data_IF_351271558929
#
_entry.id   IF_351271558929
#
_cell.length_a   1.000
_cell.length_b   1.000
_cell.length_c   1.000
_cell.angle_alpha   90.00
_cell.angle_beta   90.00
_cell.angle_gamma   90.00
#
_symmetry.space_group_name_H-M   'P 1'
#
loop_
_entity.id
_entity.type
_entity.pdbx_description
1 polymer ?
#
# COMPACT_ATOMS: atom_id res chain seq x y z
N UNK A 1 -2.16 -8.35 6.69
CA UNK A 1 -0.76 -8.00 6.31
C UNK A 1 -1.40 -6.99 4.77
N UNK A 2 -0.52 -6.45 4.49
CA UNK A 2 -0.41 -5.55 3.70
C UNK A 2 -1.36 -5.21 2.67
N UNK A 3 -1.86 -6.37 1.95
CA UNK A 3 -3.10 -6.31 0.92
C UNK A 3 -4.53 -5.66 1.71
N UNK A 4 -4.63 -6.14 3.04
CA UNK A 4 -5.70 -5.39 4.00
C UNK A 4 -6.20 -3.66 3.53
N UNK A 5 -4.90 -3.38 3.40
CA UNK A 5 -4.72 -1.61 3.28
C UNK A 5 -5.66 -1.17 2.06
N UNK A 6 -5.96 -1.74 1.47
CA UNK A 6 -7.27 -1.57 0.36
C UNK A 6 -8.20 -1.49 0.88
N UNK A 7 -8.68 -1.68 1.92
CA UNK A 7 -9.56 -1.91 3.18
C UNK A 7 -9.79 -0.86 3.82
N UNK A 8 -8.35 0.05 4.15
CA UNK A 8 -7.94 1.14 4.74
C UNK A 8 -8.02 0.51 6.53
N UNK A 9 -7.16 -0.80 6.05
CA UNK A 9 -6.63 -1.28 7.56
C UNK A 9 -5.67 -0.77 7.67
N UNK A 10 -4.67 -0.51 8.27
CA UNK A 10 -3.38 -0.58 8.57
C UNK A 10 -3.20 -1.33 8.89
N UNK A 11 -2.03 -2.42 8.04
CA UNK A 11 -1.66 -3.33 8.24
C UNK A 11 0.10 -3.38 7.70
N UNK A 12 1.11 -4.35 8.24
CA UNK A 12 2.06 -4.59 7.51
C UNK A 12 2.61 -6.24 7.70
N UNK A 13 3.57 -6.43 7.58
CA UNK A 13 4.45 -7.96 8.04
C UNK A 13 5.76 -7.82 8.79
N UNK A 14 5.24 -8.71 9.70
CA UNK A 14 6.37 -8.30 11.09
C UNK A 14 6.96 -9.80 11.14
N UNK A 15 8.02 -9.94 12.10
CA UNK A 15 8.77 -11.51 12.36
C UNK A 15 7.67 -12.02 13.49
N UNK A 16 7.77 -13.35 13.29
CA UNK A 16 7.18 -13.78 14.61
C UNK A 16 7.78 -13.66 15.76
N UNK A 17 8.87 -13.06 16.40
CA UNK A 17 9.13 -12.69 17.32
C UNK A 17 8.46 -10.96 18.14
N UNK A 18 8.15 -10.73 16.81
CA UNK A 18 6.74 -9.11 17.18
C UNK A 18 5.64 -9.45 17.07
N UNK A 19 4.92 -10.54 16.40
CA UNK A 19 3.88 -10.90 16.43
C UNK A 19 3.41 -11.84 17.50
N UNK A 20 4.13 -12.84 17.95
CA UNK A 20 3.97 -12.70 19.36
C UNK A 20 4.09 -11.76 20.63
N UNK A 21 4.90 -11.32 20.83
CA UNK A 21 4.79 -9.79 21.72
C UNK A 21 3.56 -9.63 21.90
N UNK A 22 3.11 -8.69 20.08
CA UNK A 22 2.14 -7.78 20.21
C UNK A 22 0.47 -9.37 21.00
N UNK A 23 0.59 -10.28 20.47
CA UNK A 23 -0.49 -10.96 20.89
C UNK A 23 -0.31 -11.15 22.56
N UNK A 24 0.84 -10.79 23.38
CA UNK A 24 0.97 -10.67 24.74
C UNK A 24 0.67 -8.85 25.29
N UNK A 25 0.00 -8.38 24.20
CA UNK A 25 -0.53 -6.97 24.29
C UNK A 25 1.08 -6.25 24.56
N UNK A 26 2.10 -6.56 23.99
CA UNK A 26 3.16 -5.31 23.74
C UNK A 26 3.01 -4.84 22.58
N UNK A 27 3.51 -3.04 22.66
CA UNK A 27 2.92 -2.44 21.78
C UNK A 27 3.95 -2.99 20.64
N UNK A 28 3.70 -2.46 19.55
CA UNK A 28 4.93 -2.38 17.92
C UNK A 28 5.54 -1.31 18.03
N UNK A 29 7.06 -0.96 18.65
CA UNK A 29 7.92 0.05 18.67
C UNK A 29 7.81 0.14 16.72
N UNK A 30 7.85 1.50 16.46
CA UNK A 30 8.24 1.94 15.27
C UNK A 30 8.71 3.33 14.74
N UNK A 31 9.49 3.64 14.07
CA UNK A 31 9.91 5.07 13.49
C UNK A 31 8.93 5.27 12.87
N UNK A 32 8.49 6.66 13.24
CA UNK A 32 7.22 7.47 12.83
C UNK A 32 7.90 7.56 11.11
N UNK A 33 7.36 6.85 10.24
CA UNK A 33 7.37 6.62 9.05
C UNK A 33 6.65 8.30 7.74
N UNK A 34 8.01 8.74 6.88
CA UNK A 34 7.56 9.28 6.15
C UNK A 34 6.16 8.91 5.04
N UNK A 35 5.46 9.39 4.61
CA UNK A 35 4.27 9.42 4.03
C UNK A 35 4.80 9.93 2.42
N UNK A 36 4.69 8.90 1.20
CA UNK A 36 4.59 8.93 -0.18
C UNK A 36 3.33 9.00 -0.50
N UNK A 37 2.62 10.10 -1.27
CA UNK A 37 1.65 10.26 -1.85
C UNK A 37 1.59 9.68 -3.00
N UNK A 38 1.13 8.62 -3.61
CA UNK A 38 0.65 8.61 -4.73
C UNK A 38 -0.70 8.89 -5.74
N UNK A 39 -0.24 9.92 -6.65
CA UNK A 39 -2.19 10.75 -7.05
C UNK A 39 -2.40 10.01 -8.13
N UNK A 40 -3.66 9.65 -8.08
CA UNK A 40 -4.32 8.57 -9.35
C UNK A 40 -5.08 9.63 -10.38
N UNK A 41 -4.91 10.11 -11.16
CA UNK A 41 -5.91 10.81 -12.22
C UNK A 41 -6.06 10.32 -13.05
N UNK A 42 -7.67 10.76 -13.92
CA UNK A 42 -8.06 9.65 -15.18
C UNK A 42 -8.34 8.22 -14.86
N UNK A 43 -8.44 7.58 -16.00
CA UNK A 43 -9.17 6.13 -15.92
C UNK A 43 -8.64 5.04 -16.70
N UNK A 44 -8.55 4.00 -16.21
CA UNK A 44 -7.82 3.14 -17.26
C UNK A 44 -8.33 3.27 -18.46
N UNK A 45 -7.45 2.51 -19.48
CA UNK A 45 -7.87 2.53 -21.03
C UNK A 45 -8.57 1.33 -21.34
N UNK A 46 -9.55 1.15 -22.18
CA UNK A 46 -9.77 -0.05 -22.46
C UNK A 46 -8.61 -1.07 -22.93
N UNK A 47 -8.97 -2.60 -22.37
CA UNK A 47 -7.65 -3.38 -22.54
C UNK A 47 -7.20 -3.21 -21.66
N UNK A 48 -6.65 -2.85 -20.90
CA UNK A 48 -5.85 -2.24 -19.49
C UNK A 48 -6.33 -3.27 -18.40
N UNK A 49 -5.30 -4.34 -17.68
CA UNK A 49 -5.84 -4.64 -16.77
C UNK A 49 -5.35 -4.18 -15.40
N UNK A 50 -5.68 -4.82 -14.09
CA UNK A 50 -5.12 -4.37 -12.88
C UNK A 50 -3.51 -4.67 -12.59
N UNK A 51 -3.54 -5.99 -13.09
CA UNK A 51 -1.84 -6.70 -13.29
C UNK A 51 -1.23 -5.51 -13.86
N UNK A 52 -1.47 -4.88 -15.21
CA UNK A 52 -0.96 -3.36 -15.52
C UNK A 52 -0.52 -2.45 -15.04
N UNK A 53 -1.68 -1.81 -14.72
CA UNK A 53 -1.56 -0.98 -13.19
C UNK A 53 0.05 -1.06 -12.11
N UNK A 54 -0.95 -2.90 -11.55
CA UNK A 54 -0.08 -2.40 -10.24
C UNK A 54 1.37 -2.46 -10.66
N UNK A 55 1.37 -3.54 -11.50
CA UNK A 55 3.18 -3.26 -12.19
C UNK A 55 3.48 -2.30 -12.55
N UNK A 56 2.77 -1.21 -13.17
CA UNK A 56 3.50 0.41 -13.72
C UNK A 56 3.64 0.64 -12.15
N UNK A 57 2.66 1.10 -11.31
CA UNK A 57 3.15 1.53 -9.65
C UNK A 57 4.09 0.94 -8.92
N UNK A 58 4.36 -0.28 -9.14
CA UNK A 58 5.48 -1.01 -8.17
C UNK A 58 6.93 -0.79 -8.70
N UNK A 59 6.91 -0.72 -10.32
CA UNK A 59 7.91 0.04 -10.55
C UNK A 59 8.42 1.03 -10.36
N UNK A 60 8.08 1.92 -10.63
CA UNK A 60 7.48 3.56 -9.81
C UNK A 60 8.10 3.55 -8.73
N UNK A 61 7.32 2.97 -8.15
CA UNK A 61 7.56 3.03 -6.71
C UNK A 61 9.72 2.16 -6.47
N UNK A 62 9.66 1.33 -6.77
CA UNK A 62 10.99 0.83 -6.73
C UNK A 62 11.95 1.79 -7.02
N UNK A 63 11.68 2.69 -8.55
CA UNK A 63 12.44 3.88 -8.45
C UNK A 63 12.76 5.19 -8.00
N UNK A 64 11.36 5.46 -7.39
CA UNK A 64 11.48 6.17 -6.08
C UNK A 64 12.49 5.92 -4.86
N UNK A 65 12.28 4.69 -4.43
CA UNK A 65 12.92 4.20 -2.97
C UNK A 65 12.11 4.50 -2.32
N UNK A 66 10.98 3.97 -2.04
CA UNK A 66 9.99 3.79 -0.78
C UNK A 66 10.65 2.75 0.43
N UNK A 67 11.94 2.34 0.54
CA UNK A 67 12.42 1.41 1.78
C UNK A 67 11.72 1.87 2.80
N UNK A 68 10.90 1.45 4.19
CA UNK A 68 10.90 2.24 5.27
C UNK A 68 9.71 3.31 5.51
N UNK A 69 9.05 3.80 4.29
CA UNK A 69 8.18 4.51 4.31
C UNK A 69 7.03 4.22 4.15
N UNK A 70 5.73 4.70 4.15
CA UNK A 70 4.12 4.31 3.82
C UNK A 70 3.91 5.06 2.56
N UNK A 71 2.79 3.94 1.60
CA UNK A 71 2.60 4.84 0.32
C UNK A 71 1.26 5.18 0.76
N UNK A 72 0.32 5.89 0.24
CA UNK A 72 -0.73 6.38 0.39
C UNK A 72 -1.34 6.71 -0.97
N UNK A 73 -2.24 6.16 -1.13
CA UNK A 73 -2.85 6.30 -2.88
C UNK A 73 -3.83 7.66 -2.35
N UNK A 74 -4.19 8.33 -3.12
CA UNK A 74 -5.19 9.54 -3.03
C UNK A 74 -5.61 10.06 -4.45
N UNK A 75 -6.54 11.12 -4.90
CA UNK A 75 -7.17 11.57 -5.90
C UNK A 75 -8.20 10.94 -7.26
N UNK A 76 -8.43 11.41 -8.20
CA UNK A 76 -9.77 11.19 -8.58
C UNK A 76 -10.15 9.94 -9.16
N UNK A 77 -8.99 9.02 -9.56
CA UNK A 77 -8.32 7.58 -10.56
C UNK A 77 -8.57 6.72 -9.30
N UNK A 78 -8.76 6.57 -8.08
CA UNK A 78 -9.77 5.68 -6.99
C UNK A 78 -10.50 5.47 -6.95
N UNK A 79 -11.73 6.65 -7.62
CA UNK A 79 -13.01 6.35 -7.56
C UNK A 79 -13.33 5.19 -8.50
N UNK A 80 -12.55 4.87 -9.68
CA UNK A 80 -12.68 4.07 -10.98
C UNK A 80 -12.25 2.64 -10.39
N UNK A 81 -11.18 2.04 -9.33
CA UNK A 81 -10.70 1.04 -8.67
C UNK A 81 -11.59 0.11 -8.35
N UNK A 82 -12.34 -1.13 -8.54
CA UNK A 82 -12.37 -1.56 -7.51
C UNK A 82 -11.97 -2.08 -6.20
N UNK A 83 -12.63 -2.32 -5.35
CA UNK A 83 -12.00 -2.71 -3.92
C UNK A 83 -10.90 -4.05 -4.56
N UNK A 84 -11.00 -4.69 -5.46
CA UNK A 84 -10.04 -5.91 -6.26
C UNK A 84 -8.52 -5.00 -6.58
N UNK A 85 -8.79 -4.30 -6.95
CA UNK A 85 -7.93 -3.73 -7.73
C UNK A 85 -6.68 -2.46 -6.98
N UNK A 86 -7.77 -2.42 -5.81
CA UNK A 86 -6.82 -1.54 -4.22
C UNK A 86 -5.67 -2.38 -3.55
#
# INVERSE_FOLDING_TARGET
TTMINGLAVLGWGVGGIEAEAAMLGQPISMRIPEVVGVKLEGRLKEGVTATDLVLTVAEMLRKHGVVGKFVEFFGPGLDDLTLADR
#
